data_IF_487172644123
#
_entry.id   IF_487172644123
#
_cell.length_a   1.000
_cell.length_b   1.000
_cell.length_c   1.000
_cell.angle_alpha   90.00
_cell.angle_beta   90.00
_cell.angle_gamma   90.00
#
_symmetry.space_group_name_H-M   'P 1'
#
loop_
_entity.id
_entity.type
_entity.pdbx_description
1 polymer ?
#
# COMPACT_ATOMS: atom_id res chain seq x y z
N UNK A 1 -14.84 -3.31 -32.66
CA UNK A 1 -15.07 -3.64 -30.98
C UNK A 1 -14.28 -2.01 -30.81
N UNK A 2 -13.86 -0.80 -30.97
CA UNK A 2 -13.37 0.54 -30.94
C UNK A 2 -14.45 1.26 -30.60
N UNK A 3 -15.76 1.12 -30.16
CA UNK A 3 -16.77 2.46 -30.06
C UNK A 3 -17.40 2.97 -28.68
N UNK A 4 -16.51 2.45 -27.45
CA UNK A 4 -16.58 2.99 -25.88
C UNK A 4 -16.43 4.25 -26.12
N UNK A 5 -18.35 5.03 -25.94
CA UNK A 5 -18.01 6.53 -25.88
C UNK A 5 -17.19 6.89 -24.47
N UNK A 6 -15.81 6.99 -24.97
CA UNK A 6 -15.45 7.78 -24.06
C UNK A 6 -16.16 9.52 -23.49
N UNK A 7 -16.67 9.08 -22.70
CA UNK A 7 -17.67 10.79 -21.96
C UNK A 7 -16.57 11.32 -21.44
N UNK A 8 -15.68 12.17 -22.02
CA UNK A 8 -14.88 13.04 -21.22
C UNK A 8 -15.50 13.97 -20.72
N UNK A 9 -16.32 13.77 -19.62
CA UNK A 9 -16.45 14.74 -18.62
C UNK A 9 -15.71 14.95 -17.27
N UNK A 10 -15.41 16.38 -17.47
CA UNK A 10 -14.14 17.10 -16.85
C UNK A 10 -14.88 16.74 -14.92
N UNK A 11 -16.04 16.47 -14.63
CA UNK A 11 -16.20 16.29 -13.29
C UNK A 11 -16.03 14.45 -12.95
N UNK A 12 -15.62 14.03 -13.83
CA UNK A 12 -15.46 12.29 -13.69
C UNK A 12 -13.69 12.52 -13.07
N UNK A 13 -13.10 13.77 -13.38
CA UNK A 13 -11.34 13.55 -13.77
C UNK A 13 -11.01 14.49 -12.18
N UNK A 14 -12.02 15.55 -11.75
CA UNK A 14 -12.60 16.39 -10.37
C UNK A 14 -12.24 15.07 -9.70
N UNK A 15 -13.54 14.67 -9.80
CA UNK A 15 -13.93 13.91 -8.33
C UNK A 15 -12.88 12.20 -8.09
N UNK A 16 -12.48 12.00 -9.40
CA UNK A 16 -10.72 11.18 -9.43
C UNK A 16 -9.92 11.38 -8.57
N UNK A 17 -9.56 12.61 -8.79
CA UNK A 17 -8.41 13.46 -8.49
C UNK A 17 -8.30 13.86 -6.98
N UNK A 18 -9.85 14.09 -6.66
CA UNK A 18 -9.69 14.63 -5.27
C UNK A 18 -9.64 13.11 -3.84
N UNK A 19 -10.60 12.37 -4.95
CA UNK A 19 -10.44 11.02 -4.04
C UNK A 19 -9.03 10.04 -3.54
N UNK A 20 -8.51 10.49 -5.32
CA UNK A 20 -7.00 9.82 -5.13
C UNK A 20 -6.41 10.73 -4.05
N UNK A 21 -5.94 11.95 -4.78
CA UNK A 21 -5.91 13.00 -3.74
C UNK A 21 -5.61 12.66 -2.41
N UNK A 22 -7.13 12.60 -1.96
CA UNK A 22 -7.42 12.47 -0.30
C UNK A 22 -6.51 11.25 -0.07
N UNK A 23 -6.93 9.82 -0.37
CA UNK A 23 -6.07 8.72 -0.32
C UNK A 23 -4.68 8.84 -0.10
N UNK A 24 -4.16 9.50 -0.83
CA UNK A 24 -2.54 9.18 -1.18
C UNK A 24 -1.80 10.51 -0.31
N UNK A 25 -2.80 11.34 -0.10
CA UNK A 25 -1.87 13.00 0.50
C UNK A 25 -1.44 12.34 1.78
N UNK A 26 -1.85 11.68 2.92
CA UNK A 26 -1.14 11.41 3.93
C UNK A 26 -0.29 10.23 3.80
N UNK A 27 -0.29 9.64 2.88
CA UNK A 27 0.91 8.64 2.48
C UNK A 27 2.13 8.93 2.27
N UNK A 28 2.09 10.70 0.58
CA UNK A 28 3.06 11.46 0.56
C UNK A 28 3.36 12.13 2.02
N UNK A 29 2.92 12.60 2.79
CA UNK A 29 3.83 13.12 3.88
C UNK A 29 3.89 12.62 4.89
N UNK A 30 3.53 10.79 5.20
CA UNK A 30 4.29 9.80 5.77
C UNK A 30 5.87 9.36 4.72
N UNK A 31 5.92 9.64 3.83
CA UNK A 31 6.70 9.52 2.99
C UNK A 31 8.08 10.65 3.24
N UNK A 32 7.44 12.09 2.95
CA UNK A 32 8.09 13.34 3.83
C UNK A 32 8.94 13.40 4.58
N UNK A 33 8.10 13.11 5.75
CA UNK A 33 8.17 13.36 7.13
C UNK A 33 9.36 12.24 7.36
N UNK A 34 9.04 10.90 6.81
CA UNK A 34 10.19 9.61 7.10
C UNK A 34 12.07 10.13 6.95
N UNK A 35 11.73 11.74 6.35
CA UNK A 35 13.29 11.93 5.64
C UNK A 35 13.61 13.07 6.89
N UNK A 36 12.68 13.31 7.38
CA UNK A 36 13.14 14.78 8.43
C UNK A 36 13.78 13.67 10.09
N UNK A 37 15.00 14.77 10.11
CA UNK A 37 15.79 14.30 11.44
C UNK A 37 15.31 14.42 12.68
N UNK A 38 14.36 14.89 13.18
CA UNK A 38 13.34 14.89 14.02
C UNK A 38 12.50 13.87 14.23
N UNK A 39 12.52 13.10 15.67
CA UNK A 39 11.60 12.46 16.19
C UNK A 39 10.15 13.29 16.16
N UNK A 40 9.89 14.44 16.72
CA UNK A 40 9.06 15.10 16.53
C UNK A 40 8.17 15.64 15.01
N UNK A 41 7.02 14.95 14.31
CA UNK A 41 6.52 15.45 13.16
C UNK A 41 6.33 17.28 13.24
N UNK A 42 6.33 17.54 14.30
CA UNK A 42 5.75 19.25 14.13
C UNK A 42 6.65 19.95 13.88
N UNK A 43 7.94 19.49 13.92
CA UNK A 43 9.49 20.34 14.41
C UNK A 43 10.57 19.50 12.61
N UNK A 44 11.00 21.01 11.92
CA UNK A 44 11.59 20.21 11.17
C UNK A 44 13.04 20.41 10.93
N UNK A 45 13.75 19.01 11.34
CA UNK A 45 15.36 19.85 11.45
C UNK A 45 15.81 19.43 10.82
N UNK A 46 16.04 19.13 9.57
CA UNK A 46 16.32 19.09 8.47
C UNK A 46 16.45 17.09 7.79
N UNK A 47 16.89 16.88 6.56
CA UNK A 47 16.67 16.37 5.74
C UNK A 47 17.74 14.95 6.22
N UNK A 48 17.32 13.94 6.57
CA UNK A 48 18.27 12.61 7.03
C UNK A 48 17.54 11.13 6.92
N UNK A 49 18.12 10.25 6.55
CA UNK A 49 18.20 9.31 5.88
C UNK A 49 18.39 7.85 7.15
N UNK A 50 18.44 8.57 8.17
CA UNK A 50 19.15 8.11 9.42
C UNK A 50 18.09 6.93 9.82
N UNK A 51 16.53 7.35 10.09
CA UNK A 51 15.77 6.19 9.87
C UNK A 51 15.62 4.95 9.52
N UNK A 52 16.02 4.99 8.07
CA UNK A 52 16.30 3.94 7.54
C UNK A 52 17.06 2.74 8.26
N UNK A 53 18.63 3.68 8.05
CA UNK A 53 19.43 2.60 8.56
C UNK A 53 19.47 2.13 10.26
N UNK A 54 18.86 3.14 11.16
CA UNK A 54 18.14 2.56 12.75
C UNK A 54 17.30 1.69 12.31
N UNK A 55 16.40 1.61 11.40
CA UNK A 55 15.71 -0.06 11.37
C UNK A 55 16.07 -0.77 10.89
N UNK A 56 17.29 -0.96 9.98
CA UNK A 56 17.71 -1.80 9.46
C UNK A 56 18.95 -2.55 10.87
N UNK A 57 18.94 -2.18 11.70
CA UNK A 57 19.59 -2.37 12.95
C UNK A 57 19.04 -2.62 14.26
N UNK A 58 17.60 -3.14 13.99
CA UNK A 58 16.57 -3.21 15.09
C UNK A 58 16.26 -4.46 14.50
N UNK A 59 17.05 -5.60 15.16
CA UNK A 59 16.84 -7.20 14.70
C UNK A 59 15.19 -7.96 15.34
N UNK A 60 15.01 -6.64 16.65
CA UNK A 60 13.19 -7.29 16.71
C UNK A 60 12.46 -6.55 15.87
N UNK A 61 12.54 -5.45 15.08
CA UNK A 61 11.88 -4.71 13.84
C UNK A 61 11.71 -5.53 13.03
N UNK A 62 13.39 -6.58 12.15
CA UNK A 62 13.70 -6.83 11.55
C UNK A 62 12.93 -8.20 11.55
N UNK A 63 13.18 -8.89 12.69
CA UNK A 63 12.21 -10.35 13.17
C UNK A 63 10.64 -10.26 12.87
N UNK A 64 10.50 -9.27 13.02
CA UNK A 64 8.82 -9.12 12.99
C UNK A 64 8.46 -8.87 11.67
N UNK A 65 9.45 -8.19 10.85
CA UNK A 65 9.26 -8.23 9.33
C UNK A 65 9.02 -9.45 8.73
N UNK A 66 9.92 -9.72 9.09
CA UNK A 66 10.00 -11.61 8.14
C UNK A 66 9.23 -12.55 9.03
N UNK A 67 8.86 -12.25 10.09
CA UNK A 67 7.31 -13.32 10.55
C UNK A 67 6.16 -12.92 9.79
N UNK A 68 6.09 -11.33 9.59
CA UNK A 68 4.90 -10.96 8.92
C UNK A 68 4.88 -11.34 7.49
N UNK A 69 5.71 -11.27 6.56
CA UNK A 69 5.89 -11.31 5.66
C UNK A 69 5.73 -13.62 5.02
N UNK A 70 6.51 -14.51 5.67
CA UNK A 70 6.00 -15.50 5.83
C UNK A 70 4.72 -15.83 6.33
N UNK A 71 4.31 -15.22 7.45
CA UNK A 71 2.77 -15.35 7.20
C UNK A 71 1.52 -14.96 6.07
N UNK A 72 2.18 -13.91 5.66
CA UNK A 72 1.32 -12.92 4.45
C UNK A 72 1.36 -13.81 3.05
N UNK A 73 2.55 -14.90 2.88
CA UNK A 73 3.42 -15.55 1.88
C UNK A 73 2.03 -16.59 2.22
N UNK A 74 2.22 -17.26 2.85
CA UNK A 74 1.08 -18.63 3.29
C UNK A 74 -0.08 -18.44 3.44
N UNK A 75 -0.74 -17.37 4.30
CA UNK A 75 -2.09 -17.26 3.65
C UNK A 75 -2.70 -16.55 2.48
N UNK A 76 -1.91 -15.91 2.07
CA UNK A 76 -2.43 -15.49 0.57
C UNK A 76 -2.54 -16.38 -0.49
N UNK A 77 -1.58 -17.12 -0.45
CA UNK A 77 -1.18 -18.70 -0.90
C UNK A 77 -1.89 -19.59 -1.13
N UNK A 78 -2.58 -19.86 0.21
CA UNK A 78 -3.32 -20.87 1.16
C UNK A 78 -4.77 -20.17 0.48
N UNK A 79 -4.94 -18.74 0.51
CA UNK A 79 -6.42 -18.29 0.00
C UNK A 79 -6.19 -18.03 -1.35
N UNK A 80 -5.43 -17.77 -2.16
CA UNK A 80 -5.69 -18.13 -3.59
C UNK A 80 -5.86 -19.60 -4.39
N UNK A 81 -5.81 -20.67 -3.66
CA UNK A 81 -5.73 -22.40 -4.09
C UNK A 81 -7.12 -22.45 -3.65
N UNK A 82 -7.72 -22.34 -2.67
CA UNK A 82 -8.90 -22.46 -1.58
C UNK A 82 -9.72 -21.71 -2.64
N UNK A 83 -9.65 -20.16 -2.72
CA UNK A 83 -10.27 -19.47 -3.80
C UNK A 83 -10.89 -19.51 -4.65
N UNK A 84 -9.63 -20.02 -5.71
CA UNK A 84 -9.73 -20.72 -6.60
C UNK A 84 -10.53 -22.07 -6.79
N UNK A 85 -10.38 -23.08 -6.00
CA UNK A 85 -11.43 -24.07 -5.98
C UNK A 85 -12.77 -23.87 -6.12
N UNK A 86 -13.02 -23.11 -4.59
CA UNK A 86 -14.20 -22.97 -4.74
C UNK A 86 -14.87 -21.87 -5.69
N UNK A 87 -14.38 -21.38 -6.89
CA UNK A 87 -14.70 -20.31 -7.51
C UNK A 87 -15.08 -21.37 -8.88
N UNK A 88 -14.28 -22.43 -9.02
CA UNK A 88 -14.36 -23.44 -10.54
C UNK A 88 -15.82 -24.22 -9.87
N UNK A 89 -15.89 -24.66 -8.48
CA UNK A 89 -16.76 -24.94 -8.31
C UNK A 89 -18.32 -24.45 -8.21
N UNK A 90 -18.50 -23.66 -7.91
CA UNK A 90 -19.22 -22.27 -7.69
C UNK A 90 -19.73 -22.02 -9.19
N UNK A 91 -18.94 -21.61 -9.79
CA UNK A 91 -19.24 -21.45 -11.49
C UNK A 91 -19.43 -22.95 -12.40
N UNK A 92 -19.01 -24.09 -12.38
CA UNK A 92 -19.06 -24.56 -13.38
C UNK A 92 -20.15 -26.00 -12.95
N UNK A 93 -20.09 -26.49 -11.56
CA UNK A 93 -21.30 -27.58 -10.63
C UNK A 93 -21.97 -26.77 -9.35
N UNK A 94 -22.29 -25.66 -9.42
CA UNK A 94 -23.39 -24.87 -8.54
C UNK A 94 -24.10 -24.33 -9.07
#
# INVERSE_FOLDING_TARGET
MNNLPVVRSPWRIVILLLGFTFLYAPMLMLVIYSFNSSKLVTVWAGWSTRWYGELLRDDAMMSAVGLSLTIAACAATAAAILGTIAAVVLVRFG
#
